data_IF_928294502046
#
_entry.id   IF_928294502046
#
_cell.length_a   1.000
_cell.length_b   1.000
_cell.length_c   1.000
_cell.angle_alpha   90.00
_cell.angle_beta   90.00
_cell.angle_gamma   90.00
#
_symmetry.space_group_name_H-M   'P 1'
#
loop_
_entity.id
_entity.type
_entity.pdbx_description
1 polymer ?
#
# COMPACT_ATOMS: atom_id res chain seq x y z
N UNK A 1 -3.01 5.39 -33.19
CA UNK A 1 -1.93 4.58 -32.41
C UNK A 1 -2.28 4.00 -31.31
N UNK A 2 -1.66 2.97 -31.37
CA UNK A 2 -1.47 1.63 -29.92
C UNK A 2 -1.07 2.54 -29.16
N UNK A 3 -2.67 2.30 -27.93
CA UNK A 3 -1.39 2.91 -26.57
C UNK A 3 -0.94 1.82 -26.19
N UNK A 4 0.22 2.04 -25.43
CA UNK A 4 0.85 0.97 -24.27
C UNK A 4 0.53 0.41 -23.31
N UNK A 5 0.17 -0.45 -22.86
CA UNK A 5 -0.31 -0.87 -21.45
C UNK A 5 1.37 -0.21 -20.65
N UNK A 6 0.32 0.39 -19.20
CA UNK A 6 1.65 0.69 -18.23
C UNK A 6 2.64 -0.19 -18.15
N UNK A 7 3.76 0.49 -17.23
CA UNK A 7 4.57 -0.89 -16.69
C UNK A 7 4.11 -0.95 -15.06
N UNK A 8 3.76 -1.98 -14.95
CA UNK A 8 4.08 -2.10 -13.35
C UNK A 8 4.78 -2.06 -12.52
N UNK A 9 4.39 -0.99 -11.48
CA UNK A 9 5.53 -0.66 -10.07
C UNK A 9 5.00 0.36 -9.41
N UNK A 10 5.00 -0.50 -8.25
CA UNK A 10 4.44 -0.14 -7.10
C UNK A 10 5.25 0.89 -6.10
N UNK A 11 4.25 1.91 -6.30
CA UNK A 11 4.35 3.47 -5.57
C UNK A 11 4.17 3.49 -4.28
N UNK A 12 2.92 2.93 -3.77
CA UNK A 12 2.80 2.83 -2.16
C UNK A 12 1.44 1.75 -1.73
N UNK A 13 1.43 1.44 -0.79
CA UNK A 13 0.47 1.06 -0.09
C UNK A 13 -0.71 1.66 0.93
N UNK A 14 -1.50 1.56 1.08
CA UNK A 14 -2.37 2.41 1.90
C UNK A 14 -3.05 1.72 2.75
N UNK A 15 -2.81 1.83 4.08
CA UNK A 15 -3.80 1.42 5.18
C UNK A 15 -5.04 2.38 5.43
N UNK A 16 -5.94 2.19 4.98
CA UNK A 16 -7.18 2.37 5.66
C UNK A 16 -7.11 2.96 7.24
N UNK A 17 -7.61 3.85 8.33
CA UNK A 17 -7.51 3.78 9.42
C UNK A 17 -8.41 4.59 10.02
N UNK A 18 -9.51 5.22 9.29
CA UNK A 18 -10.37 6.10 9.45
C UNK A 18 -10.14 7.51 10.22
N UNK A 19 -11.20 7.35 11.28
CA UNK A 19 -11.12 8.03 12.08
C UNK A 19 -9.61 7.65 13.77
N UNK A 20 -8.79 7.04 13.51
CA UNK A 20 -7.84 5.97 13.69
C UNK A 20 -6.22 7.01 13.68
N UNK A 21 -5.98 7.83 13.08
CA UNK A 21 -4.93 8.46 12.88
C UNK A 21 -3.36 8.04 14.00
N UNK A 22 -4.12 8.98 15.17
CA UNK A 22 -3.26 9.04 15.67
C UNK A 22 -2.65 7.88 16.10
N UNK A 23 -3.48 6.59 16.61
CA UNK A 23 -3.45 5.38 17.26
C UNK A 23 -2.89 4.47 15.96
N UNK A 24 -2.98 4.64 15.20
CA UNK A 24 -2.27 3.63 14.06
C UNK A 24 -0.28 4.66 13.65
N UNK A 25 -0.67 5.92 13.92
CA UNK A 25 0.94 6.57 14.34
C UNK A 25 1.74 5.91 15.28
N UNK A 26 1.06 5.76 16.17
CA UNK A 26 1.60 5.33 17.55
C UNK A 26 1.92 4.00 17.24
N UNK A 27 0.87 3.03 17.00
CA UNK A 27 1.31 1.61 16.78
C UNK A 27 2.37 1.61 15.74
N UNK A 28 2.30 2.10 14.26
CA UNK A 28 3.31 2.27 13.36
C UNK A 28 4.81 2.61 13.90
N UNK A 29 4.51 3.49 14.71
CA UNK A 29 6.19 3.77 16.25
C UNK A 29 6.41 2.67 16.53
N UNK A 30 5.68 2.16 17.50
CA UNK A 30 6.03 0.91 17.98
C UNK A 30 6.55 -0.31 17.02
N UNK A 31 6.64 -0.92 15.97
CA UNK A 31 6.85 -1.63 14.86
C UNK A 31 8.28 -1.09 14.39
N UNK A 32 8.98 0.13 14.88
CA UNK A 32 9.77 0.60 14.36
C UNK A 32 10.02 1.69 13.42
N UNK A 33 8.62 1.96 12.35
CA UNK A 33 8.60 2.50 11.48
C UNK A 33 8.66 4.45 12.20
N UNK A 34 10.22 5.17 11.21
CA UNK A 34 9.55 6.48 10.86
C UNK A 34 8.67 7.32 10.01
N UNK A 35 8.02 7.84 10.85
CA UNK A 35 6.80 8.79 10.42
C UNK A 35 6.99 9.99 9.88
N UNK A 36 6.19 10.32 8.79
CA UNK A 36 6.71 11.97 8.32
C UNK A 36 5.38 12.15 9.01
N UNK A 37 5.31 14.04 9.39
CA UNK A 37 4.39 14.62 10.15
C UNK A 37 3.24 14.33 9.55
N UNK A 38 1.97 14.85 10.05
CA UNK A 38 1.22 14.10 9.57
C UNK A 38 0.88 15.80 8.33
N UNK A 39 0.27 15.06 7.17
CA UNK A 39 0.13 15.50 6.47
C UNK A 39 -1.20 16.00 5.65
N UNK A 40 -1.91 17.10 5.48
CA UNK A 40 -3.50 17.73 5.13
C UNK A 40 -3.90 17.30 4.25
N UNK A 41 -4.32 16.58 2.80
CA UNK A 41 -4.64 16.63 1.76
C UNK A 41 -5.63 17.84 1.55
N UNK A 42 -5.63 18.28 -0.03
CA UNK A 42 -6.47 19.49 -0.01
C UNK A 42 -7.80 19.02 -0.01
N UNK A 43 -8.12 17.66 -0.81
CA UNK A 43 -9.55 17.24 -0.84
C UNK A 43 -10.30 15.99 1.00
N UNK A 44 -9.52 16.50 1.78
CA UNK A 44 -9.91 16.71 3.48
C UNK A 44 -9.70 15.34 4.36
N UNK A 45 -8.77 14.41 3.46
CA UNK A 45 -8.11 13.45 4.27
C UNK A 45 -6.46 13.95 4.84
N UNK A 46 -6.42 12.97 5.96
CA UNK A 46 -4.78 13.09 6.85
C UNK A 46 -3.93 11.95 6.60
N UNK A 47 -2.74 12.12 6.37
CA UNK A 47 -1.60 10.90 6.13
C UNK A 47 -0.73 11.13 7.23
N UNK A 48 -0.21 9.82 7.38
CA UNK A 48 1.47 9.46 7.70
C UNK A 48 2.12 8.27 6.90
N UNK A 49 3.38 8.57 6.16
CA UNK A 49 4.04 8.23 5.86
C UNK A 49 5.20 7.76 6.04
N UNK A 50 5.62 5.66 5.72
CA UNK A 50 6.94 5.58 5.92
C UNK A 50 7.59 5.12 4.80
N UNK A 51 8.42 5.92 4.09
CA UNK A 51 9.22 6.21 3.03
C UNK A 51 10.03 5.21 3.03
N UNK A 52 10.44 4.46 2.18
CA UNK A 52 11.50 3.76 1.83
C UNK A 52 12.19 4.01 0.56
N UNK A 53 12.95 2.89 0.18
CA UNK A 53 13.76 3.16 -1.00
C UNK A 53 13.04 3.48 -2.70
N UNK A 54 12.03 2.84 -2.65
CA UNK A 54 11.31 2.83 -3.97
C UNK A 54 9.47 2.77 -4.08
N UNK A 55 9.41 2.74 -2.92
CA UNK A 55 7.84 2.63 -2.37
C UNK A 55 7.92 3.52 -1.02
N UNK A 56 6.46 3.40 -0.45
CA UNK A 56 6.47 3.88 1.00
C UNK A 56 5.14 3.41 0.96
N UNK A 57 4.89 3.30 2.87
CA UNK A 57 3.60 3.14 3.06
C UNK A 57 2.89 4.29 3.38
N UNK A 58 1.54 4.61 3.37
CA UNK A 58 0.74 5.48 3.64
C UNK A 58 -0.06 5.10 4.62
N UNK A 59 -0.31 5.96 5.95
CA UNK A 59 -1.43 5.77 7.21
C UNK A 59 -2.07 6.50 6.61
N UNK A 60 -3.62 6.14 6.06
CA UNK A 60 -4.31 7.41 5.31
C UNK A 60 -6.03 7.14 6.06
N UNK A 61 -6.30 8.70 6.87
CA UNK A 61 -7.03 8.64 7.55
C UNK A 61 -7.78 9.66 7.47
N UNK A 62 -8.85 10.33 8.27
CA UNK A 62 -9.59 11.76 8.84
C UNK A 62 -9.34 12.42 9.68
N UNK A 63 -9.81 14.21 10.48
CA UNK A 63 -9.29 14.45 11.31
C UNK A 63 -11.25 14.13 12.15
N UNK A 64 -11.66 13.96 13.35
CA UNK A 64 -12.50 13.85 14.02
C UNK A 64 -13.76 15.04 14.06
N UNK A 65 -14.38 14.81 13.18
CA UNK A 65 -15.61 15.47 12.80
C UNK A 65 -15.75 15.91 11.30
N UNK A 66 -14.59 14.78 10.55
CA UNK A 66 -14.49 15.03 8.91
C UNK A 66 -14.51 14.13 8.01
N UNK A 67 -14.96 12.79 8.53
CA UNK A 67 -15.37 11.66 8.25
C UNK A 67 -16.40 11.89 7.14
N UNK A 68 -17.61 13.14 6.37
CA UNK A 68 -18.00 12.79 5.53
C UNK A 68 -17.19 13.09 4.55
N UNK A 69 -16.35 13.79 4.76
CA UNK A 69 -15.53 14.13 3.66
C UNK A 69 -14.72 12.81 2.67
N UNK A 70 -14.88 12.70 1.62
CA UNK A 70 -14.38 12.08 1.22
C UNK A 70 -14.88 10.25 1.62
N UNK A 71 -16.25 10.23 1.65
CA UNK A 71 -16.91 9.36 1.78
C UNK A 71 -16.60 8.06 1.16
N UNK A 72 -15.72 8.31 -0.55
CA UNK A 72 -15.39 7.29 -1.12
C UNK A 72 -14.36 6.03 -0.64
N UNK A 73 -13.57 7.09 0.47
CA UNK A 73 -12.41 6.28 1.15
C UNK A 73 -12.89 5.10 1.95
N UNK A 74 -14.13 5.67 3.13
CA UNK A 74 -14.20 5.02 4.11
C UNK A 74 -15.10 3.74 4.16
N UNK A 75 -15.72 3.85 2.71
CA UNK A 75 -16.62 2.58 2.32
C UNK A 75 -15.90 0.99 2.30
N UNK A 76 -14.21 1.28 2.01
CA UNK A 76 -13.50 -0.20 2.24
C UNK A 76 -13.45 -0.52 3.54
N UNK A 77 -13.11 -1.45 3.86
CA UNK A 77 -13.11 -2.28 5.37
C UNK A 77 -11.65 -1.27 5.96
N UNK A 78 -11.60 -1.27 7.22
CA UNK A 78 -10.07 -0.78 7.32
C UNK A 78 -9.39 -2.06 7.27
N UNK A 79 -7.52 -1.40 7.17
CA UNK A 79 -6.78 -1.94 6.95
C UNK A 79 -5.98 -1.92 5.57
N UNK A 80 -5.41 -3.03 5.08
CA UNK A 80 -4.63 -2.89 3.56
C UNK A 80 -6.00 -2.43 2.71
N UNK A 81 -5.82 -1.15 1.83
CA UNK A 81 -6.97 -1.00 1.22
C UNK A 81 -6.59 0.22 -0.28
N UNK A 82 -5.26 0.35 0.17
CA UNK A 82 -4.64 0.74 -1.23
C UNK A 82 -3.56 0.28 -2.27
N UNK A 83 -3.84 -0.51 -3.56
CA UNK A 83 -2.43 -0.64 -4.71
C UNK A 83 -2.72 0.53 -5.38
N UNK A 84 -0.81 1.08 -5.08
CA UNK A 84 -1.00 2.12 -5.52
C UNK A 84 0.39 2.24 -6.69
N UNK A 85 0.31 3.05 -7.66
CA UNK A 85 1.35 2.35 -8.98
C UNK A 85 1.72 3.73 -9.18
N UNK A 86 2.90 3.51 -9.59
CA UNK A 86 3.74 4.95 -10.01
C UNK A 86 3.63 5.09 -11.91
N UNK A 87 3.19 6.39 -12.16
CA UNK A 87 3.75 6.95 -13.37
C UNK A 87 4.31 7.50 -13.41
N UNK A 88 4.80 8.25 -14.40
CA UNK A 88 5.44 9.74 -14.63
C UNK A 88 4.30 10.53 -16.11
N UNK A 89 3.13 9.60 -16.35
CA UNK A 89 2.49 10.52 -17.08
C UNK A 89 0.76 10.11 -17.01
N UNK A 90 0.12 11.02 -16.13
CA UNK A 90 -1.52 10.42 -15.57
C UNK A 90 -1.63 10.17 -16.55
N UNK A 91 -1.88 11.14 -17.52
CA UNK A 91 -2.71 11.60 -18.87
C UNK A 91 -2.81 10.34 -20.00
N UNK A 92 -1.76 9.52 -20.33
CA UNK A 92 -1.33 8.43 -20.68
C UNK A 92 -2.28 7.17 -19.96
N UNK A 93 -1.91 7.02 -18.66
CA UNK A 93 -2.44 6.15 -17.81
C UNK A 93 -4.14 6.57 -18.58
N UNK A 94 -4.62 7.61 -18.16
CA UNK A 94 -5.71 7.23 -18.29
C UNK A 94 -6.69 7.17 -19.94
N UNK A 95 -5.79 7.50 -20.68
CA UNK A 95 -6.70 7.01 -22.23
C UNK A 95 -6.06 5.80 -21.98
N UNK A 96 -5.52 5.25 -21.69
CA UNK A 96 -4.89 3.71 -22.01
C UNK A 96 -6.29 2.83 -21.28
N UNK A 97 -6.46 3.39 -19.61
CA UNK A 97 -7.75 3.00 -19.10
C UNK A 97 -8.97 2.73 -19.78
N UNK A 98 -9.30 4.00 -20.43
CA UNK A 98 -10.35 4.48 -21.37
C UNK A 98 -10.30 3.27 -22.59
N UNK A 99 -9.35 3.16 -22.95
CA UNK A 99 -9.64 2.42 -24.32
C UNK A 99 -9.58 0.71 -23.88
N UNK A 100 -9.30 0.46 -22.43
CA UNK A 100 -9.57 -1.59 -21.92
C UNK A 100 -10.80 -1.35 -21.16
N UNK A 101 -11.49 0.01 -21.16
CA UNK A 101 -13.06 -0.32 -20.11
C UNK A 101 -12.46 -0.61 -18.76
N UNK A 102 -11.46 0.21 -17.91
CA UNK A 102 -11.11 -0.10 -17.02
C UNK A 102 -11.12 1.73 -16.12
N UNK A 103 -11.45 2.11 -16.65
CA UNK A 103 -11.09 3.62 -16.12
C UNK A 103 -11.93 3.72 -14.65
N UNK A 104 -12.12 4.91 -13.93
CA UNK A 104 -12.88 4.78 -13.20
C UNK A 104 -13.51 5.92 -13.14
N UNK A 105 -13.25 7.14 -12.00
CA UNK A 105 -12.84 8.76 -12.49
C UNK A 105 -12.26 9.41 -13.42
N UNK A 106 -12.59 10.47 -13.57
CA UNK A 106 -11.39 11.52 -14.35
C UNK A 106 -10.18 11.97 -13.40
N UNK A 107 -8.84 11.65 -13.96
CA UNK A 107 -7.67 12.27 -13.43
C UNK A 107 -7.74 13.61 -12.43
N UNK A 108 -7.61 12.86 -11.20
CA UNK A 108 -7.34 14.08 -9.88
C UNK A 108 -6.27 14.87 -9.48
N UNK A 109 -6.32 16.21 -9.24
CA UNK A 109 -5.16 16.70 -8.76
C UNK A 109 -5.44 17.41 -7.28
N UNK A 110 -4.17 16.40 -6.38
CA UNK A 110 -3.97 17.39 -5.10
C UNK A 110 -2.89 17.78 -4.70
N UNK A 111 -2.77 18.25 -3.64
CA UNK A 111 -1.75 18.44 -2.97
C UNK A 111 -2.10 18.22 -1.41
N UNK A 112 -0.83 18.64 -0.76
CA UNK A 112 -1.07 18.80 0.87
C UNK A 112 0.64 19.74 0.97
N UNK A 113 0.58 20.49 2.12
CA UNK A 113 1.84 21.05 2.64
C UNK A 113 2.65 19.88 2.95
N UNK A 114 4.02 20.32 3.14
CA UNK A 114 4.94 19.30 3.89
C UNK A 114 6.12 20.31 4.31
N UNK A 115 7.19 19.88 5.30
CA UNK A 115 7.70 20.06 6.02
C UNK A 115 9.16 19.34 5.65
N UNK A 116 10.04 20.03 4.83
CA UNK A 116 11.15 19.57 4.48
C UNK A 116 11.96 18.61 6.12
N UNK A 117 12.86 18.60 5.84
CA UNK A 117 13.97 17.70 7.04
C UNK A 117 14.83 18.61 7.22
N UNK A 118 15.13 19.94 6.22
CA UNK A 118 15.74 21.28 6.88
C UNK A 118 15.07 22.48 7.08
N UNK A 119 14.08 21.91 7.44
CA UNK A 119 12.55 22.97 8.00
C UNK A 119 11.82 23.95 6.67
N UNK A 120 12.43 23.59 5.76
CA UNK A 120 11.21 24.24 4.63
C UNK A 120 9.86 23.96 4.58
N UNK A 121 8.96 25.12 4.12
CA UNK A 121 7.61 24.50 3.49
C UNK A 121 7.65 24.26 1.92
N UNK A 122 7.21 23.24 1.70
CA UNK A 122 6.67 22.82 0.66
C UNK A 122 4.89 22.42 0.06
N UNK A 123 5.27 22.03 -1.16
CA UNK A 123 4.12 21.25 -1.73
C UNK A 123 3.97 19.92 -2.12
N UNK A 124 3.45 19.00 -1.58
CA UNK A 124 3.82 17.42 -2.59
C UNK A 124 2.35 18.09 -3.20
N UNK A 125 2.65 18.22 -4.41
CA UNK A 125 1.18 17.70 -5.86
C UNK A 125 1.31 16.96 -6.46
N UNK A 126 0.00 16.12 -6.62
CA UNK A 126 -0.06 14.46 -7.28
C UNK A 126 -0.92 14.78 -8.21
N UNK A 127 -0.89 13.76 -9.44
CA UNK A 127 -2.17 13.62 -10.16
C UNK A 127 -2.63 11.91 -9.85
N UNK A 128 -3.62 11.75 -9.78
CA UNK A 128 -4.22 10.25 -9.85
C UNK A 128 -5.21 9.41 -10.63
N UNK A 129 -5.07 8.63 -11.23
CA UNK A 129 -5.76 8.36 -11.90
C UNK A 129 -6.16 6.63 -11.67
N UNK A 130 -7.32 6.47 -11.39
CA UNK A 130 -7.93 5.26 -10.65
C UNK A 130 -8.58 4.16 -11.41
N UNK A 131 -8.49 3.14 -11.11
CA UNK A 131 -9.05 1.69 -11.70
C UNK A 131 -11.23 2.29 -11.31
N UNK A 132 -11.79 1.80 -11.99
CA UNK A 132 -12.91 1.44 -11.89
C UNK A 132 -13.48 0.84 -11.14
N UNK A 133 -13.77 1.14 -9.59
CA UNK A 133 -14.32 0.92 -7.76
C UNK A 133 -14.94 -0.70 -8.07
N UNK A 134 -15.73 -1.16 -9.03
CA UNK A 134 -16.62 -1.96 -9.53
C UNK A 134 -15.72 -3.52 -9.71
N UNK A 135 -14.16 -2.75 -10.13
CA UNK A 135 -12.90 -3.77 -10.16
C UNK A 135 -12.26 -4.63 -9.24
N UNK A 136 -12.31 -3.39 -8.21
CA UNK A 136 -11.33 -3.89 -6.89
C UNK A 136 -12.41 -3.95 -5.75
N UNK A 137 -12.67 -5.37 -5.12
CA UNK A 137 -13.24 -5.56 -4.24
C UNK A 137 -12.37 -5.18 -2.90
N UNK A 138 -12.90 -4.51 -1.57
CA UNK A 138 -12.75 -4.03 -0.14
C UNK A 138 -11.44 -3.48 -0.30
N UNK A 139 -11.05 -2.50 -1.59
CA UNK A 139 -10.18 -1.53 -1.45
C UNK A 139 -10.40 -0.53 -3.14
N UNK A 140 -8.87 -0.13 -3.36
CA UNK A 140 -9.15 0.81 -4.40
C UNK A 140 -7.48 0.73 -5.15
N UNK A 141 -7.21 0.78 -6.53
CA UNK A 141 -6.15 0.46 -7.46
C UNK A 141 -6.22 2.17 -7.84
N UNK A 142 -5.21 2.38 -7.86
CA UNK A 142 -4.81 3.66 -8.86
C UNK A 142 -3.32 3.84 -9.31
N UNK A 143 -3.28 4.72 -9.91
CA UNK A 143 -2.10 5.21 -10.47
C UNK A 143 -1.84 6.76 -10.01
N UNK A 144 -0.66 6.75 -9.25
CA UNK A 144 -0.40 8.24 -8.73
C UNK A 144 1.52 8.78 -9.62
N UNK A 145 0.80 9.77 -10.04
CA UNK A 145 2.05 10.76 -10.29
C UNK A 145 2.40 11.78 -9.58
N UNK A 146 3.55 11.87 -9.33
CA UNK A 146 4.21 12.53 -8.34
C UNK A 146 4.93 14.18 -9.08
N UNK A 147 4.26 15.16 -8.55
CA UNK A 147 4.61 16.25 -9.83
C UNK A 147 5.83 17.41 -9.35
N UNK A 148 5.95 17.25 -7.59
CA UNK A 148 7.29 17.33 -6.78
C UNK A 148 7.62 16.38 -5.90
N UNK A 149 8.34 14.93 -6.90
CA UNK A 149 8.82 13.71 -6.13
C UNK A 149 9.97 14.43 -4.96
N UNK A 150 10.68 15.23 -5.16
CA UNK A 150 11.65 15.99 -3.64
C UNK A 150 10.58 16.36 -2.43
N UNK A 151 9.59 16.20 -2.72
CA UNK A 151 8.38 16.83 -1.38
C UNK A 151 8.33 15.31 -0.94
N UNK A 152 8.35 13.92 -1.53
CA UNK A 152 7.93 13.24 -0.73
C UNK A 152 9.14 12.36 -0.56
N UNK A 153 10.18 11.54 -1.26
CA UNK A 153 12.00 10.91 -1.75
C UNK A 153 12.72 11.59 -0.81
N UNK A 154 12.69 11.81 0.50
CA UNK A 154 13.56 12.44 1.25
C UNK A 154 14.38 11.54 1.95
N UNK A 155 15.87 10.95 1.94
CA UNK A 155 16.71 10.64 2.25
C UNK A 155 16.62 10.49 3.91
N UNK A 156 16.37 11.52 4.70
CA UNK A 156 16.17 11.56 6.30
C UNK A 156 14.98 10.58 6.55
N UNK A 157 13.92 10.49 5.59
CA UNK A 157 12.89 9.86 6.14
C UNK A 157 12.90 8.49 5.89
N UNK A 158 13.74 7.72 4.97
CA UNK A 158 14.13 6.50 4.76
C UNK A 158 15.06 5.57 6.29
N UNK A 159 15.04 6.17 7.38
CA UNK A 159 15.75 5.66 8.49
C UNK A 159 15.05 5.29 9.48
N UNK A 160 14.49 3.61 9.60
CA UNK A 160 13.71 3.32 10.10
C UNK A 160 14.48 2.86 11.25
N UNK A 161 14.10 2.84 12.54
CA UNK A 161 14.72 1.90 13.69
C UNK A 161 14.53 -0.18 13.35
N UNK A 162 13.59 -0.02 12.45
CA UNK A 162 13.35 -1.59 12.63
C UNK A 162 14.15 -1.59 10.94
N UNK A 163 15.31 -0.92 10.24
CA UNK A 163 16.15 -2.10 9.09
C UNK A 163 14.78 -1.62 7.87
N UNK A 164 14.04 -1.26 8.03
CA UNK A 164 13.17 -1.45 6.47
C UNK A 164 13.24 -0.49 5.45
N UNK A 165 13.78 -1.13 4.19
CA UNK A 165 14.23 -0.79 3.76
C UNK A 165 12.76 -0.37 1.61
N UNK A 166 11.84 -1.38 2.01
CA UNK A 166 11.11 -1.43 0.84
C UNK A 166 10.03 -2.67 1.24
N UNK A 167 8.55 -2.13 0.55
CA UNK A 167 8.08 -3.44 0.09
C UNK A 167 8.21 -3.70 -0.74
N UNK A 168 8.34 -5.32 -0.37
CA UNK A 168 8.80 -6.51 -1.38
C UNK A 168 7.65 -7.17 -1.97
N UNK A 169 6.67 -7.21 -1.17
CA UNK A 169 5.91 -8.08 -1.46
C UNK A 169 4.23 -6.90 -0.77
N UNK A 170 2.91 -7.27 -1.84
CA UNK A 170 2.00 -6.95 -1.56
C UNK A 170 0.84 -8.44 -2.07
N UNK A 171 0.03 -8.61 -1.20
CA UNK A 171 -0.76 -9.77 -0.94
C UNK A 171 -1.73 -9.68 -0.85
N UNK A 172 -2.86 -9.71 -1.99
CA UNK A 172 -4.40 -9.58 -2.15
C UNK A 172 -5.01 -11.32 -1.69
N UNK A 173 -5.73 -11.38 -1.06
CA UNK A 173 -6.26 -12.69 -0.53
C UNK A 173 -7.66 -12.82 -1.32
N UNK A 174 -8.01 -14.09 -1.77
CA UNK A 174 -9.63 -14.61 -2.33
C UNK A 174 -9.39 -15.79 -2.24
N UNK A 175 -10.89 -16.02 -2.38
CA UNK A 175 -11.25 -17.57 -2.25
C UNK A 175 -11.38 -17.94 -4.03
N UNK A 176 -11.29 -17.02 -4.97
CA UNK A 176 -10.89 -17.08 -6.30
C UNK A 176 -9.70 -16.36 -6.82
N UNK A 177 -8.36 -16.68 -6.37
CA UNK A 177 -7.59 -15.98 -6.99
C UNK A 177 -7.28 -15.65 -8.33
N UNK A 178 -7.89 -16.85 -9.68
CA UNK A 178 -7.76 -16.33 -10.86
C UNK A 178 -8.75 -14.87 -10.95
N UNK A 179 -9.73 -14.84 -10.65
CA UNK A 179 -11.08 -13.70 -10.52
C UNK A 179 -10.49 -12.55 -10.18
N UNK A 180 -10.14 -12.81 -8.75
CA UNK A 180 -9.16 -11.24 -8.32
C UNK A 180 -8.18 -10.63 -9.22
N UNK A 181 -7.36 -11.92 -9.88
CA UNK A 181 -5.87 -11.20 -10.89
C UNK A 181 -6.42 -10.01 -11.92
N UNK A 182 -7.55 -10.96 -12.45
CA UNK A 182 -7.89 -10.75 -13.67
C UNK A 182 -7.77 -8.88 -13.82
N UNK A 183 -8.39 -8.14 -13.14
CA UNK A 183 -8.31 -6.59 -13.41
C UNK A 183 -6.78 -6.50 -13.69
N UNK A 184 -5.72 -6.74 -12.48
CA UNK A 184 -4.46 -6.69 -12.99
C UNK A 184 -4.06 -7.18 -14.63
N UNK A 185 -4.36 -8.78 -14.68
CA UNK A 185 -3.88 -8.94 -16.03
C UNK A 185 -4.40 -8.09 -17.14
N UNK A 186 -5.99 -7.61 -16.81
CA UNK A 186 -6.08 -6.75 -18.08
C UNK A 186 -5.24 -5.63 -17.84
N UNK A 187 -5.07 -4.63 -16.92
CA UNK A 187 -4.29 -3.80 -16.95
C UNK A 187 -2.67 -3.67 -17.56
N UNK A 188 -2.23 -4.77 -17.66
CA UNK A 188 -0.31 -4.76 -18.12
C UNK A 188 -0.42 -6.06 -18.66
N UNK A 189 -1.36 -6.57 -19.00
CA UNK A 189 -1.32 -7.59 -19.86
C UNK A 189 -0.59 -8.97 -19.34
N UNK A 190 -1.62 -10.26 -19.59
CA UNK A 190 -1.83 -11.44 -19.24
C UNK A 190 -0.36 -11.98 -19.36
N UNK A 191 0.72 -11.87 -20.35
CA UNK A 191 1.86 -12.05 -20.27
C UNK A 191 3.16 -11.90 -19.31
N UNK A 192 1.84 -10.71 -18.38
CA UNK A 192 3.36 -10.22 -17.05
C UNK A 192 2.79 -10.97 -15.74
N UNK A 193 1.73 -11.94 -15.90
CA UNK A 193 0.83 -12.57 -15.01
C UNK A 193 1.49 -13.85 -14.75
N UNK A 194 2.22 -14.56 -13.82
CA UNK A 194 2.55 -15.63 -14.05
C UNK A 194 1.75 -16.87 -12.42
N UNK A 195 1.36 -17.85 -13.25
CA UNK A 195 0.92 -18.75 -12.47
C UNK A 195 2.02 -18.97 -11.08
N UNK A 196 1.68 -19.43 -9.91
CA UNK A 196 2.76 -20.00 -9.46
C UNK A 196 1.56 -21.09 -8.71
N UNK A 197 2.50 -22.29 -7.75
CA UNK A 197 1.89 -23.03 -7.13
C UNK A 197 1.04 -22.74 -6.15
N UNK A 198 0.45 -23.76 -5.76
CA UNK A 198 -0.72 -23.70 -4.54
C UNK A 198 -2.19 -22.45 -5.00
N UNK A 199 -2.32 -22.60 -6.62
CA UNK A 199 -3.28 -21.54 -6.89
C UNK A 199 -2.94 -20.12 -6.84
N UNK A 200 -1.95 -19.73 -6.28
CA UNK A 200 -1.46 -18.23 -6.40
C UNK A 200 -1.18 -17.40 -7.95
N UNK A 201 -1.62 -16.28 -7.63
CA UNK A 201 -0.78 -15.37 -9.29
C UNK A 201 -0.22 -14.19 -8.80
N UNK A 202 1.19 -14.27 -9.68
CA UNK A 202 1.99 -13.28 -9.67
C UNK A 202 2.28 -12.34 -10.96
N UNK A 203 2.18 -10.70 -10.60
CA UNK A 203 2.56 -9.93 -10.95
C UNK A 203 3.70 -8.98 -10.51
N UNK A 204 4.41 -9.06 -11.29
CA UNK A 204 6.28 -7.94 -10.92
C UNK A 204 5.49 -6.85 -11.12
N UNK A 205 6.03 -5.77 -10.04
CA UNK A 205 6.05 -4.56 -9.91
C UNK A 205 6.91 -3.55 -9.61
N UNK A 206 8.03 -3.31 -10.28
CA UNK A 206 9.25 -3.15 -9.89
C UNK A 206 10.08 -3.89 -9.21
N UNK A 207 10.39 -3.28 -7.94
CA UNK A 207 11.43 -3.95 -7.07
C UNK A 207 10.35 -5.42 -6.23
N UNK A 208 8.85 -4.41 -6.45
CA UNK A 208 8.01 -4.93 -5.27
C UNK A 208 7.35 -6.54 -6.36
N UNK A 209 6.77 -7.33 -5.70
CA UNK A 209 5.74 -8.70 -6.65
C UNK A 209 3.98 -8.02 -5.73
N UNK A 210 3.34 -8.09 -6.65
CA UNK A 210 1.44 -8.48 -6.40
C UNK A 210 1.45 -9.70 -6.46
N UNK A 211 0.93 -10.35 -5.27
CA UNK A 211 0.82 -11.96 -5.27
C UNK A 211 -1.32 -11.80 -4.93
N UNK A 212 -1.29 -12.42 -5.15
CA UNK A 212 -3.32 -12.84 -5.53
C UNK A 212 -3.40 -14.34 -5.13
N UNK A 213 -3.59 -14.86 -3.78
CA UNK A 213 -3.16 -16.13 -3.46
C UNK A 213 -4.54 -16.66 -2.80
N UNK A 214 -4.78 -17.86 -2.78
CA UNK A 214 -5.85 -18.67 -1.88
C UNK A 214 -5.33 -17.92 -0.20
N UNK A 215 -6.82 -18.31 0.61
CA UNK A 215 -6.21 -17.96 2.04
C UNK A 215 -5.49 -19.10 2.66
N UNK A 216 -5.12 -20.26 2.30
CA UNK A 216 -4.37 -21.21 2.11
C UNK A 216 -3.12 -21.16 2.31
N UNK A 217 -2.55 -20.34 1.24
CA UNK A 217 -1.35 -19.68 0.88
C UNK A 217 -1.37 -18.68 2.13
N UNK A 218 -2.09 -17.45 2.46
CA UNK A 218 -1.95 -16.25 2.95
C UNK A 218 -1.45 -16.80 4.71
N UNK A 219 -2.19 -17.89 5.05
CA UNK A 219 -2.04 -18.42 6.07
C UNK A 219 -0.68 -18.79 6.81
N UNK A 220 -0.46 -19.69 5.40
CA UNK A 220 1.01 -20.54 5.57
C UNK A 220 2.16 -19.40 5.90
N UNK A 221 2.00 -17.91 5.37
CA UNK A 221 3.33 -16.90 4.69
C UNK A 221 2.96 -16.03 5.97
N UNK A 222 1.63 -15.86 6.46
CA UNK A 222 1.56 -14.54 7.52
C UNK A 222 0.52 -15.58 8.68
N UNK A 223 0.88 -14.69 9.85
CA UNK A 223 0.55 -15.40 11.41
C UNK A 223 -1.50 -15.24 10.71
N UNK A 224 -2.14 -14.63 10.16
CA UNK A 224 -3.39 -14.33 10.06
C UNK A 224 -3.77 -13.63 9.01
N UNK A 225 -5.24 -13.21 9.35
CA UNK A 225 -5.65 -12.73 7.65
C UNK A 225 -6.37 -11.02 8.34
N UNK A 226 -6.97 -10.32 7.83
CA UNK A 226 -7.65 -9.97 8.39
C UNK A 226 -9.32 -10.30 9.08
N UNK A 227 -9.40 -9.55 10.48
CA UNK A 227 -10.69 -10.54 10.98
C UNK A 227 -12.16 -9.97 10.64
N UNK A 228 -12.44 -8.94 9.86
CA UNK A 228 -13.34 -9.03 8.73
C UNK A 228 -13.52 -9.78 7.57
N UNK A 229 -12.15 -10.63 7.15
CA UNK A 229 -12.42 -11.33 5.75
C UNK A 229 -13.26 -12.47 5.83
N UNK A 230 -14.15 -12.44 4.38
CA UNK A 230 -15.63 -13.02 4.70
C UNK A 230 -15.40 -13.79 3.20
N UNK A 231 -14.23 -13.93 2.45
CA UNK A 231 -13.57 -14.52 1.52
C UNK A 231 -13.62 -14.01 0.05
N UNK A 232 -14.20 -12.82 -0.15
CA UNK A 232 -14.21 -11.92 -0.92
C UNK A 232 -12.61 -11.56 -1.20
N UNK A 233 -12.02 -10.84 -2.20
CA UNK A 233 -10.97 -10.45 -2.68
C UNK A 233 -10.63 -9.28 -1.33
N UNK A 234 -9.63 -9.42 -0.71
CA UNK A 234 -9.20 -8.65 0.09
C UNK A 234 -7.50 -8.20 0.34
N UNK A 235 -7.16 -6.85 0.07
CA UNK A 235 -5.76 -6.65 0.54
C UNK A 235 -4.99 -7.05 2.14
N UNK A 236 -4.12 -7.97 2.42
CA UNK A 236 -4.46 -8.69 3.41
C UNK A 236 -2.97 -8.56 4.17
N UNK A 237 -2.15 -8.61 3.13
CA UNK A 237 -0.69 -8.71 3.67
C UNK A 237 0.48 -8.21 2.76
N UNK A 238 1.43 -7.63 3.62
CA UNK A 238 3.03 -6.87 3.23
C UNK A 238 4.06 -7.61 3.64
N UNK A 239 4.78 -7.78 2.80
CA UNK A 239 6.35 -8.50 3.25
C UNK A 239 6.84 -6.72 2.64
N UNK A 240 8.10 -7.17 3.95
CA UNK A 240 8.97 -5.67 3.94
C UNK A 240 10.36 -6.63 3.96
N UNK A 241 11.09 -5.99 3.42
CA UNK A 241 12.77 -5.76 3.59
C UNK A 241 13.25 -5.08 4.61
N UNK A 242 14.15 -5.50 5.41
CA UNK A 242 14.93 -4.99 6.40
C UNK A 242 16.08 -5.60 6.00
N UNK A 243 17.12 -4.75 6.43
CA UNK A 243 18.86 -4.83 6.43
C UNK A 243 19.01 -6.08 7.68
N UNK A 244 18.19 -5.81 8.46
CA UNK A 244 18.70 -6.84 9.69
C UNK A 244 17.20 -6.86 10.71
N UNK A 245 16.81 -8.79 10.77
CA UNK A 245 15.67 -8.55 11.50
C UNK A 245 15.70 -8.76 12.90
N UNK A 246 17.25 -8.36 13.36
CA UNK A 246 17.88 -8.24 14.65
C UNK A 246 17.20 -7.08 15.04
N UNK A 247 17.37 -5.88 14.06
CA UNK A 247 16.43 -4.45 14.22
C UNK A 247 14.97 -4.40 14.46
N UNK A 248 14.20 -5.45 13.70
CA UNK A 248 13.00 -5.22 13.69
C UNK A 248 12.78 -6.12 15.38
N UNK A 249 13.43 -7.35 15.57
CA UNK A 249 13.05 -8.18 16.68
C UNK A 249 13.44 -6.87 18.19
N UNK A 250 14.08 -6.36 17.85
CA UNK A 250 14.57 -5.36 18.85
C UNK A 250 13.21 -4.61 18.81
N UNK A 251 12.84 -4.15 17.91
CA UNK A 251 12.20 -2.99 18.30
C UNK A 251 10.39 -3.20 18.64
N UNK A 252 10.24 -4.50 18.20
CA UNK A 252 8.92 -5.49 18.95
C UNK A 252 9.49 -5.99 20.36
N UNK A 253 10.56 -6.41 20.93
CA UNK A 253 10.38 -6.58 22.01
C UNK A 253 10.29 -5.23 23.42
N UNK A 254 11.13 -4.27 22.42
CA UNK A 254 11.29 -3.12 23.28
C UNK A 254 9.53 -2.74 23.33
N UNK A 255 9.03 -2.42 22.52
CA UNK A 255 7.69 -2.27 21.96
C UNK A 255 6.49 -2.91 23.01
N UNK A 256 7.12 -4.47 23.52
CA UNK A 256 6.43 -5.58 23.95
C UNK A 256 5.14 -5.48 22.90
N UNK A 257 5.00 -5.35 21.32
CA UNK A 257 3.95 -6.29 20.49
C UNK A 257 4.58 -8.08 20.51
N UNK A 258 3.69 -8.57 20.39
CA UNK A 258 3.85 -9.94 20.09
C UNK A 258 4.52 -10.32 18.55
N UNK A 259 4.89 -11.27 17.83
CA UNK A 259 5.52 -11.58 17.03
C UNK A 259 5.61 -13.15 16.80
N UNK A 260 5.82 -13.48 15.83
CA UNK A 260 6.35 -15.05 15.62
C UNK A 260 7.24 -15.07 14.70
N UNK A 261 8.56 -15.55 14.94
CA UNK A 261 9.76 -16.33 13.98
C UNK A 261 9.48 -17.48 13.15
N UNK A 262 9.84 -17.40 11.98
CA UNK A 262 9.91 -18.96 10.96
C UNK A 262 11.30 -18.86 10.55
N UNK A 263 12.25 -18.87 11.05
CA UNK A 263 13.77 -19.32 10.13
C UNK A 263 14.20 -17.62 9.70
N UNK A 264 13.78 -17.49 8.87
CA UNK A 264 13.73 -16.43 7.96
C UNK A 264 13.11 -15.59 7.94
N UNK A 265 12.37 -14.87 9.06
CA UNK A 265 10.68 -14.05 8.54
C UNK A 265 10.53 -13.77 9.98
N UNK A 266 10.00 -12.21 10.22
CA UNK A 266 9.43 -12.24 11.48
C UNK A 266 8.13 -12.00 10.96
N UNK A 267 6.94 -12.07 11.77
CA UNK A 267 5.66 -12.13 11.05
C UNK A 267 5.15 -11.16 12.35
N UNK A 268 4.19 -10.55 12.23
CA UNK A 268 3.24 -9.57 13.23
C UNK A 268 1.71 -9.61 12.33
N UNK A 269 0.90 -10.05 13.43
CA UNK A 269 -0.14 -10.36 13.57
C UNK A 269 -1.41 -9.11 12.61
N UNK A 270 -2.57 -9.52 11.89
CA UNK A 270 -3.01 -8.22 11.72
C UNK A 270 -3.50 -7.02 12.54
N UNK A 271 -4.16 -7.40 14.14
CA UNK A 271 -4.54 -6.54 15.07
C UNK A 271 -3.52 -5.89 15.46
N UNK A 272 -1.97 -5.90 15.44
CA UNK A 272 -0.87 -5.87 15.71
C UNK A 272 -0.25 -4.01 14.48
N UNK A 273 -1.01 -4.34 13.69
CA UNK A 273 -0.43 -3.72 12.25
C UNK A 273 -1.85 -2.94 11.55
N UNK A 274 -2.95 -2.05 12.50
CA UNK A 274 -3.97 -2.16 11.66
C UNK A 274 -4.86 -2.35 10.75
N UNK A 275 -4.90 -3.87 10.84
CA UNK A 275 -5.30 -5.13 10.08
C UNK A 275 -4.66 -5.50 8.94
N UNK A 276 -3.94 -4.87 8.80
CA UNK A 276 -2.40 -5.50 7.86
C UNK A 276 -1.46 -6.66 8.01
N UNK A 277 -1.68 -8.03 8.23
CA UNK A 277 -0.35 -8.67 7.85
C UNK A 277 0.62 -8.61 7.60
N UNK A 278 1.98 -8.11 8.77
CA UNK A 278 3.39 -7.96 8.24
C UNK A 278 4.08 -9.35 8.43
N UNK A 279 5.20 -9.45 7.32
CA UNK A 279 6.53 -9.95 7.25
C UNK A 279 7.39 -9.40 6.87
N UNK A 280 8.63 -9.45 8.31
CA UNK A 280 9.89 -9.04 7.73
C UNK A 280 10.76 -9.92 7.46
N UNK A 281 11.72 -9.76 6.02
CA UNK A 281 12.91 -10.62 5.75
C UNK A 281 13.54 -9.96 5.24
N UNK A 282 15.02 -10.56 5.08
CA UNK A 282 16.02 -9.69 4.68
C UNK A 282 16.43 -9.98 2.98
#
# INVERSE_FOLDING_TARGET
MTLSAPVPRLDHAVINVADRLDQASAQFRRLGFQLTERGHHSLGSSNHLAVFGDNYLELLGFEPGRGELRQDLWQSPPGLSGLVWKTGDAGAVWRYLESQDLDGEPPACFSRPVFLPDGTEDQARFHTVRLRPTLIANGRSFFCQHETPHAVWQDAWRQHPNGVTDIVEFVVVAEDPASAMLPYSRLFGPQRVTACDEGAFVLKAGIATVRVASTGYALQRFAGLPLDYDGSARMAGLSLRSTDLSLVKACLTESTLPFRENGYAIIVDPEHACGVALRFEQ
#
